data_IF_866136533940
#
_entry.id   IF_866136533940
#
_cell.length_a   1.000
_cell.length_b   1.000
_cell.length_c   1.000
_cell.angle_alpha   90.00
_cell.angle_beta   90.00
_cell.angle_gamma   90.00
#
_symmetry.space_group_name_H-M   'P 1'
#
loop_
_entity.id
_entity.type
_entity.pdbx_description
1 polymer ?
#
# COMPACT_ATOMS: atom_id res chain seq x y z
N UNK A 1 19.51 13.60 50.08
CA UNK A 1 19.64 13.21 48.83
C UNK A 1 20.50 13.39 47.67
N UNK A 2 20.24 14.89 47.36
CA UNK A 2 19.96 15.92 46.58
C UNK A 2 21.80 16.63 46.53
N UNK A 3 22.47 17.00 47.89
CA UNK A 3 23.31 17.93 47.84
C UNK A 3 24.50 16.60 47.58
N UNK A 4 24.07 15.45 48.27
CA UNK A 4 25.62 14.14 47.63
C UNK A 4 25.53 13.88 46.28
N UNK A 5 24.36 14.16 45.32
CA UNK A 5 24.52 14.34 43.70
C UNK A 5 25.08 15.47 43.62
N UNK A 6 25.01 16.58 44.30
CA UNK A 6 25.67 18.07 43.57
C UNK A 6 27.00 17.83 44.03
N UNK A 7 27.28 17.43 44.89
CA UNK A 7 29.04 16.84 45.24
C UNK A 7 29.92 15.89 44.31
N UNK A 8 29.01 15.04 43.90
CA UNK A 8 29.49 13.90 42.58
C UNK A 8 29.33 14.08 41.69
N UNK A 9 28.54 15.28 40.97
CA UNK A 9 28.85 15.96 39.53
C UNK A 9 30.15 17.07 39.36
N UNK A 10 30.04 17.88 40.50
CA UNK A 10 31.65 18.59 40.59
C UNK A 10 33.04 18.36 40.59
N UNK A 11 32.99 16.94 41.12
CA UNK A 11 34.13 16.24 41.14
C UNK A 11 34.89 15.58 39.72
N UNK A 12 34.09 15.76 38.76
CA UNK A 12 34.40 15.32 37.44
C UNK A 12 35.17 16.37 36.77
N UNK A 13 36.24 15.40 36.43
CA UNK A 13 37.43 15.75 35.15
C UNK A 13 36.56 16.99 34.11
N UNK A 14 36.73 18.07 33.67
CA UNK A 14 36.25 19.01 32.45
C UNK A 14 36.17 18.26 31.05
N UNK A 15 36.94 17.20 31.48
CA UNK A 15 37.01 16.51 30.06
C UNK A 15 35.54 15.53 30.03
N UNK A 16 35.57 14.97 30.79
CA UNK A 16 34.17 13.87 31.21
C UNK A 16 32.98 14.40 31.02
N UNK A 17 32.66 15.96 31.52
CA UNK A 17 31.77 17.05 31.05
C UNK A 17 31.35 16.86 29.96
N UNK A 18 32.40 17.15 29.11
CA UNK A 18 32.15 17.95 27.66
C UNK A 18 31.59 16.49 26.72
N UNK A 19 32.80 15.09 27.32
CA UNK A 19 32.10 14.03 26.50
C UNK A 19 30.41 13.54 26.77
N UNK A 20 30.24 13.90 27.98
CA UNK A 20 28.54 13.50 28.44
C UNK A 20 27.65 14.51 27.69
N UNK A 21 28.16 15.80 27.61
CA UNK A 21 27.46 16.40 27.22
C UNK A 21 26.94 15.59 24.80
N UNK A 22 28.38 15.76 24.52
CA UNK A 22 28.18 15.54 23.05
C UNK A 22 27.14 14.30 23.22
N UNK A 23 27.60 13.23 23.92
CA UNK A 23 26.43 12.11 24.21
C UNK A 23 25.16 12.39 23.87
N UNK A 24 24.81 13.09 24.78
CA UNK A 24 23.57 13.56 25.27
C UNK A 24 23.13 14.20 24.10
N UNK A 25 23.74 15.41 23.22
CA UNK A 25 22.74 15.75 22.07
C UNK A 25 22.91 15.38 20.95
N UNK A 26 24.15 14.17 20.64
CA UNK A 26 24.01 12.93 19.60
C UNK A 26 23.05 12.27 19.58
N UNK A 27 22.62 11.79 21.10
CA UNK A 27 21.60 10.90 21.13
C UNK A 27 20.16 11.64 20.76
N UNK A 28 20.02 13.12 21.40
CA UNK A 28 19.06 13.70 20.66
C UNK A 28 18.86 13.90 19.70
N UNK A 29 19.87 14.19 18.93
CA UNK A 29 19.81 14.54 17.35
C UNK A 29 19.51 13.12 16.56
N UNK A 30 19.92 11.55 16.85
CA UNK A 30 19.56 10.72 16.27
C UNK A 30 18.27 10.77 16.72
N UNK A 31 17.60 10.74 17.83
CA UNK A 31 16.67 10.33 18.00
C UNK A 31 15.36 11.47 17.11
N UNK A 32 15.84 12.75 16.79
CA UNK A 32 14.33 13.77 16.57
C UNK A 32 14.83 13.13 15.01
N UNK A 33 16.40 12.48 14.09
CA UNK A 33 16.25 12.42 12.70
C UNK A 33 15.44 10.99 12.61
N UNK A 34 16.05 9.90 13.23
CA UNK A 34 14.48 9.19 13.64
C UNK A 34 13.41 9.24 13.50
N UNK A 35 12.37 10.14 14.01
CA UNK A 35 11.49 10.63 14.59
C UNK A 35 11.00 11.37 13.39
N UNK A 36 11.77 12.20 12.80
CA UNK A 36 11.03 12.59 11.46
C UNK A 36 10.85 11.94 10.45
N UNK A 37 11.57 11.01 10.22
CA UNK A 37 11.31 9.67 9.34
C UNK A 37 9.93 9.19 9.85
N UNK A 38 8.98 9.31 11.00
CA UNK A 38 7.67 8.85 11.27
C UNK A 38 6.23 9.64 10.27
N UNK A 39 6.82 11.21 10.58
CA UNK A 39 6.21 12.34 10.02
C UNK A 39 6.83 12.74 8.61
N UNK A 40 7.57 11.62 7.86
CA UNK A 40 7.55 12.17 6.10
C UNK A 40 6.19 12.25 5.45
N UNK A 41 5.49 13.45 4.92
CA UNK A 41 4.72 13.32 4.18
C UNK A 41 4.76 11.92 3.16
N UNK A 42 3.51 11.67 3.02
CA UNK A 42 3.50 10.43 2.00
C UNK A 42 3.74 11.20 0.49
N UNK A 43 4.94 10.49 -0.40
CA UNK A 43 5.00 10.98 -1.78
C UNK A 43 4.44 10.75 -2.64
N UNK A 44 3.68 11.45 -3.54
CA UNK A 44 2.65 10.90 -4.72
C UNK A 44 3.29 11.32 -6.00
N UNK A 45 4.15 10.82 -7.21
CA UNK A 45 4.57 10.76 -8.15
C UNK A 45 3.27 11.87 -8.93
N UNK A 46 3.99 12.66 -9.70
CA UNK A 46 2.76 13.36 -10.54
C UNK A 46 2.39 12.44 -12.10
N UNK A 47 1.94 11.33 -11.71
CA UNK A 47 1.02 10.67 -12.71
C UNK A 47 -0.65 10.70 -12.74
N UNK A 48 -0.83 10.71 -14.19
CA UNK A 48 -2.03 10.57 -14.36
C UNK A 48 -3.27 8.88 -13.06
N UNK A 49 -4.43 9.73 -12.61
CA UNK A 49 -4.58 8.43 -12.01
C UNK A 49 -5.81 8.03 -12.69
N UNK A 50 -6.04 7.15 -12.34
CA UNK A 50 -7.60 6.35 -12.80
C UNK A 50 -8.21 6.36 -12.11
N UNK A 51 -9.35 7.41 -12.61
CA UNK A 51 -10.76 7.18 -11.84
C UNK A 51 -11.36 5.95 -11.79
N UNK A 52 -12.72 5.92 -10.57
CA UNK A 52 -13.22 4.32 -11.03
C UNK A 52 -14.50 4.84 -12.22
N UNK A 53 -14.80 3.65 -13.15
CA UNK A 53 -15.30 3.86 -14.59
C UNK A 53 -14.29 3.61 -15.45
N UNK A 54 -13.10 3.70 -14.97
CA UNK A 54 -12.15 3.66 -15.97
C UNK A 54 -12.14 2.32 -16.91
N UNK A 55 -11.99 2.11 -18.28
CA UNK A 55 -12.24 1.04 -18.80
C UNK A 55 -10.78 0.80 -19.29
N UNK A 56 -10.77 -0.77 -19.34
CA UNK A 56 -9.17 -1.09 -19.35
C UNK A 56 -9.55 -1.87 -20.86
N UNK A 57 -9.39 -1.54 -22.11
CA UNK A 57 -9.22 -2.75 -23.21
C UNK A 57 -8.38 -3.79 -23.83
N UNK A 58 -8.44 -4.72 -22.92
CA UNK A 58 -7.50 -6.43 -23.31
C UNK A 58 -7.89 -6.99 -24.37
N UNK A 59 -7.65 -6.47 -25.67
CA UNK A 59 -7.87 -7.36 -26.51
C UNK A 59 -9.97 -7.66 -27.30
N UNK A 60 -9.83 -8.85 -26.73
CA UNK A 60 -12.14 -9.29 -26.55
C UNK A 60 -12.49 -8.93 -25.48
N UNK A 61 -11.48 -8.11 -24.39
CA UNK A 61 -12.03 -8.01 -23.01
C UNK A 61 -11.65 -6.60 -22.56
N UNK A 62 -13.14 -6.00 -21.85
CA UNK A 62 -12.59 -5.06 -21.43
C UNK A 62 -13.32 -4.77 -19.65
N UNK A 63 -11.96 -4.73 -19.07
CA UNK A 63 -12.03 -4.35 -17.39
C UNK A 63 -12.53 -3.07 -17.24
N UNK A 64 -14.32 -2.77 -16.63
CA UNK A 64 -14.15 -1.35 -15.94
C UNK A 64 -14.31 -1.25 -14.45
N UNK A 65 -13.72 -0.73 -13.74
CA UNK A 65 -13.08 -0.42 -12.31
C UNK A 65 -14.53 0.44 -12.21
N UNK A 66 -14.83 -0.67 -11.31
CA UNK A 66 -16.45 -0.52 -10.56
C UNK A 66 -15.94 -0.02 -9.05
N UNK A 67 -15.14 -0.43 -7.94
CA UNK A 67 -15.02 -0.36 -6.97
C UNK A 67 -13.27 -0.17 -6.67
N UNK A 68 -13.01 0.48 -5.75
CA UNK A 68 -11.37 0.53 -5.25
C UNK A 68 -11.34 0.95 -3.89
N UNK A 69 -11.42 -0.24 -2.47
CA UNK A 69 -11.89 -0.05 -1.35
C UNK A 69 -10.45 -0.41 -0.79
N UNK A 70 -9.87 0.75 0.44
CA UNK A 70 -9.09 0.13 1.35
C UNK A 70 -9.41 0.05 2.84
N UNK A 71 -8.53 -0.99 3.37
CA UNK A 71 -9.14 -1.16 4.71
C UNK A 71 -7.61 -1.22 5.39
N UNK A 72 -7.19 -0.11 6.35
CA UNK A 72 -6.06 -0.02 6.51
C UNK A 72 -5.82 -1.08 8.23
N UNK A 73 -6.85 -1.51 8.61
CA UNK A 73 -6.82 -2.17 9.56
C UNK A 73 -6.47 -4.14 8.96
N UNK A 74 -6.76 -4.31 7.96
CA UNK A 74 -6.49 -5.57 7.41
C UNK A 74 -5.17 -5.35 6.29
N UNK A 75 -4.87 -4.21 5.96
CA UNK A 75 -3.63 -3.78 5.42
C UNK A 75 -3.71 -4.49 3.70
N UNK A 76 -4.82 -4.17 3.39
CA UNK A 76 -5.37 -4.94 2.27
C UNK A 76 -6.35 -3.84 1.40
N UNK A 77 -6.29 -3.74 0.14
CA UNK A 77 -7.20 -3.22 -0.82
C UNK A 77 -7.90 -4.64 -1.40
N UNK A 78 -9.20 -3.87 -1.96
CA UNK A 78 -9.89 -4.76 -2.86
C UNK A 78 -10.22 -3.62 -4.04
N UNK A 79 -10.05 -4.60 -5.67
CA UNK A 79 -10.46 -3.88 -6.75
C UNK A 79 -11.92 -4.63 -7.08
N UNK A 80 -13.17 -3.86 -7.93
CA UNK A 80 -13.80 -4.88 -8.33
C UNK A 80 -14.42 -3.95 -9.68
N UNK A 81 -13.85 -5.36 -10.54
CA UNK A 81 -13.69 -4.50 -12.39
C UNK A 81 -15.22 -5.47 -12.56
N UNK A 82 -15.92 -4.84 -13.28
CA UNK A 82 -17.32 -5.55 -14.50
C UNK A 82 -16.56 -5.71 -15.59
N UNK A 83 -16.80 -7.39 -15.73
CA UNK A 83 -15.67 -7.53 -17.34
C UNK A 83 -17.09 -7.96 -17.79
N UNK A 84 -16.39 -7.29 -19.30
CA UNK A 84 -17.39 -7.31 -20.98
C UNK A 84 -16.39 -8.43 -21.43
N UNK A 85 -16.98 -9.34 -22.34
CA UNK A 85 -16.52 -10.27 -22.65
C UNK A 85 -16.94 -10.36 -24.01
N UNK A 86 -16.06 -10.17 -25.20
CA UNK A 86 -16.58 -10.62 -26.42
C UNK A 86 -16.12 -11.64 -26.96
N UNK A 87 -15.61 -12.40 -26.09
CA UNK A 87 -15.27 -13.61 -26.73
C UNK A 87 -15.75 -15.17 -26.82
N UNK A 88 -16.41 -15.57 -27.42
CA UNK A 88 -17.60 -16.68 -27.57
C UNK A 88 -17.06 -18.02 -26.76
N UNK A 89 -15.46 -18.27 -26.30
CA UNK A 89 -15.33 -19.50 -26.65
C UNK A 89 -14.12 -19.30 -24.72
N UNK A 90 -13.91 -18.55 -24.48
CA UNK A 90 -12.34 -18.78 -23.32
C UNK A 90 -12.51 -17.60 -22.25
N UNK A 91 -12.66 -18.06 -20.94
CA UNK A 91 -12.09 -17.10 -20.22
C UNK A 91 -10.78 -16.79 -19.91
N UNK A 92 -10.17 -15.31 -20.20
CA UNK A 92 -8.82 -14.55 -20.30
C UNK A 92 -8.17 -15.62 -18.36
N UNK A 93 -7.55 -16.25 -19.31
CA UNK A 93 -6.03 -16.18 -17.39
C UNK A 93 -5.87 -14.95 -17.45
N UNK A 94 -6.87 -13.93 -16.43
CA UNK A 94 -6.19 -12.50 -15.75
C UNK A 94 -4.97 -13.25 -15.13
N UNK A 95 -4.24 -12.08 -15.32
CA UNK A 95 -2.81 -12.20 -14.51
C UNK A 95 -2.44 -10.48 -13.97
N UNK A 96 -2.34 -10.20 -12.38
CA UNK A 96 -2.49 -8.76 -12.02
C UNK A 96 -0.75 -8.95 -11.94
N UNK A 97 -0.21 -7.68 -11.44
CA UNK A 97 0.89 -6.88 -11.13
C UNK A 97 0.96 -5.56 -10.56
N UNK A 98 1.34 -5.22 -9.28
CA UNK A 98 0.93 -4.70 -8.27
C UNK A 98 2.45 -4.26 -8.16
N UNK A 99 2.47 -2.40 -7.75
CA UNK A 99 3.38 -1.79 -7.28
C UNK A 99 2.98 -1.02 -6.47
N UNK A 100 3.50 -0.73 -4.86
CA UNK A 100 3.12 -0.68 -3.63
C UNK A 100 4.09 -0.53 -2.92
N UNK A 101 5.09 0.54 -3.33
CA UNK A 101 6.38 0.70 -3.00
C UNK A 101 7.32 -0.11 -2.61
N UNK A 102 7.69 -0.43 -1.12
CA UNK A 102 8.54 -1.73 -0.97
C UNK A 102 7.87 -2.92 -0.17
N UNK A 103 6.18 -2.80 -0.56
CA UNK A 103 5.53 -4.02 -0.11
C UNK A 103 5.86 -5.14 0.12
N UNK A 104 5.56 -6.19 0.23
CA UNK A 104 5.35 -7.79 0.36
C UNK A 104 4.15 -7.85 -0.29
N UNK A 105 3.46 -7.26 -1.15
CA UNK A 105 2.16 -8.04 -1.32
C UNK A 105 1.33 -9.07 -1.93
N UNK A 106 0.43 -9.91 -1.60
CA UNK A 106 -0.13 -11.23 -2.13
C UNK A 106 -1.27 -10.46 -2.47
N UNK A 107 -1.93 -11.26 -4.07
CA UNK A 107 -3.59 -11.14 -4.24
C UNK A 107 -3.92 -12.57 -4.43
N UNK A 108 -4.96 -11.93 -4.14
CA UNK A 108 -6.30 -12.95 -5.02
C UNK A 108 -7.15 -12.58 -5.67
N UNK A 109 -7.75 -13.72 -6.73
CA UNK A 109 -8.58 -13.17 -7.41
C UNK A 109 -10.14 -13.92 -7.19
N UNK A 110 -10.97 -13.33 -7.12
CA UNK A 110 -12.26 -13.69 -6.51
C UNK A 110 -13.09 -13.46 -7.88
N UNK A 111 -13.53 -14.41 -8.54
CA UNK A 111 -14.40 -14.28 -9.45
C UNK A 111 -16.25 -14.51 -9.13
N UNK A 112 -16.87 -13.58 -9.00
CA UNK A 112 -18.25 -13.99 -8.40
C UNK A 112 -18.90 -14.50 -9.82
N UNK A 113 -20.30 -15.54 -9.50
CA UNK A 113 -21.22 -16.08 -10.50
C UNK A 113 -22.01 -14.64 -11.29
N UNK A 114 -21.25 -14.32 -12.46
CA UNK A 114 -21.48 -12.88 -12.79
C UNK A 114 -20.10 -12.14 -14.16
N UNK A 115 -20.51 -10.84 -14.04
CA UNK A 115 -19.53 -10.69 -14.54
C UNK A 115 -18.00 -9.38 -14.03
N UNK A 116 -18.68 -9.88 -12.48
CA UNK A 116 -17.57 -9.19 -11.84
C UNK A 116 -16.01 -9.99 -11.63
N UNK A 117 -15.63 -9.00 -11.31
CA UNK A 117 -13.82 -9.93 -10.86
C UNK A 117 -13.85 -8.72 -9.90
N UNK A 118 -13.38 -9.76 -9.03
CA UNK A 118 -12.89 -8.90 -7.45
C UNK A 118 -11.09 -9.30 -7.37
N UNK A 119 -10.31 -8.17 -7.47
CA UNK A 119 -8.66 -8.69 -7.01
C UNK A 119 -8.55 -7.83 -5.36
N UNK A 120 -8.46 -8.82 -4.49
CA UNK A 120 -7.86 -8.33 -3.58
C UNK A 120 -5.92 -8.30 -3.33
N UNK A 121 -5.76 -7.50 -2.62
CA UNK A 121 -4.13 -7.52 -2.53
C UNK A 121 -3.78 -7.14 -0.97
N UNK A 122 -3.24 -7.92 -0.25
CA UNK A 122 -2.63 -7.71 1.00
C UNK A 122 -1.58 -7.91 1.36
N UNK A 123 -1.14 -7.76 2.37
CA UNK A 123 0.39 -7.03 2.95
C UNK A 123 0.80 -5.91 2.39
N UNK A 124 -0.33 -5.28 2.19
CA UNK A 124 0.30 -3.58 1.83
C UNK A 124 0.83 -2.71 2.89
N UNK A 125 1.74 -2.03 2.75
CA UNK A 125 2.33 -0.82 3.63
C UNK A 125 0.90 -0.19 3.87
N UNK A 126 0.50 0.01 5.13
CA UNK A 126 -0.61 1.64 5.46
C UNK A 126 0.21 2.57 5.28
N UNK A 127 1.22 3.12 4.79
CA UNK A 127 2.08 4.54 4.31
C UNK A 127 1.94 4.19 2.84
N UNK A 128 1.30 3.17 1.96
CA UNK A 128 1.26 3.33 0.31
C UNK A 128 1.01 4.71 0.19
N UNK A 129 1.22 5.29 -0.56
CA UNK A 129 0.61 6.66 -1.39
C UNK A 129 -0.21 6.43 -2.93
N UNK A 130 0.86 5.50 -3.64
CA UNK A 130 0.40 5.24 -4.90
C UNK A 130 0.46 3.90 -5.06
N UNK A 131 -0.50 3.42 -5.79
CA UNK A 131 -0.25 1.90 -6.53
C UNK A 131 -0.47 1.80 -8.23
N UNK A 132 0.68 1.28 -8.79
CA UNK A 132 0.70 1.21 -10.50
C UNK A 132 -0.12 -0.34 -9.91
N UNK A 133 -0.80 -0.32 -11.25
CA UNK A 133 -1.57 -2.17 -11.74
C UNK A 133 -1.47 -2.31 -13.16
N UNK A 134 -0.70 -3.46 -13.24
CA UNK A 134 -0.60 -3.90 -14.77
C UNK A 134 -1.63 -5.08 -14.51
N UNK A 135 -2.55 -5.24 -15.92
CA UNK A 135 -3.30 -6.36 -15.86
C UNK A 135 -2.86 -6.77 -17.24
N UNK A 136 -2.89 -8.03 -16.93
CA UNK A 136 -2.87 -8.97 -18.64
C UNK A 136 -3.79 -10.25 -18.91
N UNK A 137 -4.15 -9.83 -19.99
CA UNK A 137 -5.41 -10.97 -20.69
C UNK A 137 -4.34 -11.17 -21.78
N UNK A 138 -4.47 -12.89 -21.89
CA UNK A 138 -3.61 -13.10 -23.32
C UNK A 138 -2.30 -12.17 -23.49
N UNK A 139 -2.03 -11.73 -24.96
CA UNK A 139 -0.97 -10.69 -25.37
C UNK A 139 -1.63 -9.32 -24.70
N UNK A 140 -2.50 -9.45 -24.78
CA UNK A 140 -2.76 -8.02 -24.52
C UNK A 140 -2.24 -7.24 -22.72
N UNK A 141 -2.16 -6.11 -22.28
CA UNK A 141 -1.11 -5.71 -21.37
C UNK A 141 -2.26 -3.66 -21.11
N UNK A 142 -2.76 -3.76 -19.99
CA UNK A 142 -2.73 -2.15 -19.76
C UNK A 142 -1.98 -2.29 -17.81
N UNK A 143 -1.47 -0.90 -18.17
CA UNK A 143 -1.18 0.00 -16.80
C UNK A 143 -2.02 0.87 -16.22
N UNK A 144 -2.59 1.24 -14.70
CA UNK A 144 -2.80 2.28 -14.34
C UNK A 144 -2.19 2.24 -13.17
N UNK A 145 -2.29 3.70 -12.52
CA UNK A 145 -1.71 4.20 -11.21
C UNK A 145 -3.16 4.90 -10.52
N UNK A 146 -3.08 4.39 -9.55
CA UNK A 146 -4.26 4.90 -8.46
C UNK A 146 -3.48 5.23 -6.75
N UNK A 147 -4.19 6.31 -6.04
CA UNK A 147 -4.02 6.68 -5.12
C UNK A 147 -4.88 6.60 -4.24
N UNK A 148 -4.18 6.54 -2.70
CA UNK A 148 -5.01 6.36 -1.59
C UNK A 148 -6.14 7.40 -1.58
N UNK A 149 -6.18 8.26 -1.69
CA UNK A 149 -6.84 9.84 -1.78
C UNK A 149 -8.25 9.47 -2.33
N UNK A 150 -8.12 8.58 -3.65
CA UNK A 150 -9.04 8.12 -4.81
C UNK A 150 -10.30 6.70 -4.26
N UNK A 151 -9.29 6.13 -3.41
CA UNK A 151 -10.00 4.82 -2.74
C UNK A 151 -11.08 5.01 -1.78
N UNK A 152 -12.17 4.50 -1.95
CA UNK A 152 -13.00 4.51 -0.41
C UNK A 152 -12.56 3.46 0.59
N UNK A 153 -12.91 4.70 1.82
CA UNK A 153 -11.97 3.56 3.32
C UNK A 153 -13.08 3.11 4.01
N UNK A 154 -12.73 1.43 3.89
CA UNK A 154 -13.63 0.80 4.33
C UNK A 154 -12.46 0.15 6.22
N UNK A 155 -13.54 0.33 6.46
CA UNK A 155 -13.26 -0.34 7.77
C UNK A 155 -12.35 -1.78 8.12
N UNK A 156 -13.11 -2.56 7.16
CA UNK A 156 -13.03 -3.66 6.49
C UNK A 156 -13.51 -4.59 5.36
N UNK A 157 -12.88 -5.19 4.77
CA UNK A 157 -13.12 -5.91 3.28
C UNK A 157 -14.60 -6.74 3.81
N UNK A 158 -14.87 -7.06 2.59
CA UNK A 158 -16.24 -8.03 2.79
C UNK A 158 -15.60 -9.47 2.98
N UNK A 159 -15.68 -10.65 3.89
CA UNK A 159 -15.30 -11.44 3.54
C UNK A 159 -16.13 -12.48 2.25
N UNK A 160 -15.29 -12.80 1.83
CA UNK A 160 -15.63 -13.79 -0.16
C UNK A 160 -15.20 -15.21 0.28
N UNK A 161 -15.76 -16.22 0.49
CA UNK A 161 -15.55 -17.22 0.22
C UNK A 161 -14.82 -17.85 -0.85
N UNK A 162 -13.45 -18.84 -1.18
CA UNK A 162 -12.73 -18.99 -1.53
C UNK A 162 -13.43 -20.16 -2.41
N UNK A 163 -14.65 -20.62 -2.91
CA UNK A 163 -15.50 -21.60 -3.46
C UNK A 163 -15.40 -20.71 -5.08
N UNK A 164 -15.84 -19.61 -5.05
CA UNK A 164 -15.57 -19.25 -6.64
C UNK A 164 -14.36 -19.78 -7.10
N UNK A 165 -13.52 -20.38 -6.72
CA UNK A 165 -12.05 -20.74 -7.19
C UNK A 165 -11.92 -22.26 -7.94
N UNK A 166 -13.22 -22.88 -7.72
CA UNK A 166 -13.06 -24.07 -8.55
C UNK A 166 -13.07 -24.42 -9.83
N UNK A 167 -12.37 -23.76 -11.14
CA UNK A 167 -12.41 -24.43 -11.65
C UNK A 167 -10.80 -24.67 -12.39
#
# INVERSE_FOLDING_TARGET
>A
MLDSMRQKLQKRPRGVRGLQIFCIIFLLGNLLFFSTGIFMPKHYKDVEIAPIGTELELGEYTLTITSWDWAEKDRAFEIIFEVKDLSLNREPGYTFRFRCGDSHYRYKIYRDLGDLLVVRVSGVSSRFAQVAMTVKAGSASRSIYMDDRTMAHVERLEERSDAAYRI
#
